data_IF_642128083754
#
_entry.id   IF_642128083754
#
_cell.length_a   1.000
_cell.length_b   1.000
_cell.length_c   1.000
_cell.angle_alpha   90.00
_cell.angle_beta   90.00
_cell.angle_gamma   90.00
#
_symmetry.space_group_name_H-M   'P 1'
#
loop_
_entity.id
_entity.type
_entity.pdbx_description
1 polymer ?
#
# COMPACT_ATOMS: atom_id res chain seq x y z
N UNK A 1 -16.70 9.00 -0.01
CA UNK A 1 -15.70 8.26 -0.64
C UNK A 1 -16.85 7.52 -1.56
N UNK A 2 -16.63 8.20 -2.96
CA UNK A 2 -17.20 7.46 -3.77
C UNK A 2 -16.56 6.32 -4.57
N UNK A 3 -16.55 5.21 -5.77
CA UNK A 3 -16.23 4.57 -6.37
C UNK A 3 -15.56 4.96 -6.95
N UNK A 4 -15.39 6.04 -7.62
CA UNK A 4 -14.38 6.42 -8.62
C UNK A 4 -12.84 7.13 -8.16
N UNK A 5 -13.43 7.88 -6.55
CA UNK A 5 -11.89 8.36 -5.53
C UNK A 5 -11.17 6.46 -5.08
N UNK A 6 -12.49 5.75 -4.60
CA UNK A 6 -11.12 4.40 -4.16
C UNK A 6 -10.84 3.92 -5.35
N UNK A 7 -11.12 4.19 -6.62
CA UNK A 7 -10.49 3.51 -7.65
C UNK A 7 -8.98 4.29 -7.92
N UNK A 8 -9.33 5.76 -7.88
CA UNK A 8 -8.28 6.69 -8.33
C UNK A 8 -7.04 6.45 -6.90
N UNK A 9 -7.54 6.62 -5.79
CA UNK A 9 -6.66 6.15 -4.74
C UNK A 9 -5.95 4.97 -4.81
N UNK A 10 -6.60 3.88 -5.28
CA UNK A 10 -5.88 2.59 -5.32
C UNK A 10 -4.99 2.67 -6.53
N UNK A 11 -4.80 3.06 -7.87
CA UNK A 11 -3.97 3.52 -8.54
C UNK A 11 -2.63 4.41 -7.83
N UNK A 12 -3.31 5.19 -7.30
CA UNK A 12 -1.77 6.27 -6.96
C UNK A 12 -1.00 5.30 -5.99
N UNK A 13 -1.75 4.71 -4.96
CA UNK A 13 -1.07 4.26 -4.02
C UNK A 13 -0.40 3.49 -4.59
N UNK A 14 -0.74 1.75 -5.72
CA UNK A 14 0.09 1.13 -6.47
C UNK A 14 1.08 2.31 -7.22
N UNK A 15 0.89 3.02 -7.76
CA UNK A 15 2.38 3.55 -8.16
C UNK A 15 3.11 4.44 -7.27
N UNK A 16 2.97 4.82 -6.18
CA UNK A 16 3.91 4.93 -4.70
C UNK A 16 4.74 3.68 -4.18
N UNK A 17 3.81 2.62 -4.13
CA UNK A 17 4.25 1.49 -3.68
C UNK A 17 5.77 0.79 -4.61
N UNK A 18 4.79 1.12 -5.99
CA UNK A 18 6.33 0.72 -7.63
C UNK A 18 7.12 1.26 -7.16
N UNK A 19 7.49 2.79 -7.20
CA UNK A 19 8.46 3.50 -6.79
C UNK A 19 9.23 2.85 -5.63
N UNK A 20 8.63 2.27 -5.19
CA UNK A 20 9.76 1.83 -3.50
C UNK A 20 10.06 0.34 -3.81
N UNK A 21 9.44 -0.72 -4.54
CA UNK A 21 9.82 -1.51 -5.04
C UNK A 21 10.93 -1.89 -6.00
N UNK A 22 10.67 -0.54 -6.93
CA UNK A 22 11.70 -0.26 -7.67
C UNK A 22 13.26 0.52 -7.56
N UNK A 23 12.67 1.14 -5.98
CA UNK A 23 14.18 2.06 -5.06
C UNK A 23 14.62 0.58 -4.81
N UNK A 24 14.61 -0.74 -4.12
CA UNK A 24 15.05 -1.26 -3.03
C UNK A 24 15.14 -2.64 -3.97
N UNK A 25 14.17 -3.01 -5.27
CA UNK A 25 14.53 -4.25 -5.36
C UNK A 25 14.04 -5.21 -4.55
N UNK A 26 13.11 -5.28 -3.87
CA UNK A 26 11.96 -6.28 -3.23
C UNK A 26 10.58 -6.13 -3.85
N UNK A 27 10.08 -6.94 -3.31
CA UNK A 27 8.07 -6.69 -4.02
C UNK A 27 7.42 -6.27 -2.33
N UNK A 28 6.79 -6.04 -2.00
CA UNK A 28 6.08 -4.85 -1.17
C UNK A 28 5.06 -6.07 -0.28
N UNK A 29 5.07 -7.59 -0.95
CA UNK A 29 4.76 -8.26 0.31
C UNK A 29 6.24 -8.91 1.19
N UNK A 30 7.14 -9.14 0.61
CA UNK A 30 8.60 -9.38 1.27
C UNK A 30 8.98 -8.06 2.53
N UNK A 31 8.40 -6.70 1.85
CA UNK A 31 8.07 -5.75 2.68
C UNK A 31 7.42 -6.05 3.60
N UNK A 32 5.90 -6.26 3.41
CA UNK A 32 5.45 -6.45 4.59
C UNK A 32 5.55 -7.55 5.23
N UNK A 33 6.21 -8.89 4.92
CA UNK A 33 6.68 -9.57 6.17
C UNK A 33 7.57 -9.52 7.10
N UNK A 34 8.94 -8.30 6.57
CA UNK A 34 9.70 -7.82 7.30
C UNK A 34 9.02 -7.16 8.33
N UNK A 35 8.00 -5.98 7.75
CA UNK A 35 7.87 -5.05 9.04
C UNK A 35 6.90 -5.81 9.98
N UNK A 36 6.24 -6.68 9.29
CA UNK A 36 5.14 -7.69 10.21
C UNK A 36 5.61 -8.37 11.50
N UNK A 37 7.16 -9.27 10.94
CA UNK A 37 8.07 -9.70 12.01
C UNK A 37 8.64 -8.85 12.70
N UNK A 38 8.71 -7.28 12.81
CA UNK A 38 9.62 -6.60 13.34
C UNK A 38 11.03 -6.43 13.21
N UNK A 39 11.21 -7.08 11.87
CA UNK A 39 12.42 -7.23 11.45
C UNK A 39 12.36 -5.03 11.16
N UNK A 40 13.81 -4.76 11.21
CA UNK A 40 14.39 -3.55 11.32
C UNK A 40 15.14 -3.78 9.59
N UNK A 41 14.90 -2.58 8.66
CA UNK A 41 15.93 -2.61 7.60
C UNK A 41 17.59 -2.72 8.60
N UNK A 42 18.40 -3.31 7.90
CA UNK A 42 19.52 -3.46 8.28
C UNK A 42 20.08 -1.91 7.67
N UNK A 43 19.79 -1.17 7.32
CA UNK A 43 20.36 0.37 6.90
C UNK A 43 19.19 1.47 7.22
N UNK A 44 19.69 2.44 8.59
CA UNK A 44 19.10 3.41 9.09
C UNK A 44 18.69 4.54 7.62
N UNK A 45 18.97 4.20 6.79
CA UNK A 45 18.60 4.96 5.79
C UNK A 45 17.66 5.22 4.50
N UNK A 46 16.72 3.94 4.83
CA UNK A 46 15.70 3.49 4.73
C UNK A 46 14.27 4.00 5.42
N UNK A 47 14.78 3.85 6.67
CA UNK A 47 13.70 3.83 7.96
C UNK A 47 12.75 4.93 7.62
N UNK A 48 13.30 5.99 6.74
CA UNK A 48 11.85 7.43 6.39
C UNK A 48 11.02 6.38 5.60
N UNK A 49 11.54 6.25 4.45
CA UNK A 49 10.52 5.24 2.72
C UNK A 49 10.24 3.67 3.20
N UNK A 50 10.69 3.24 4.64
CA UNK A 50 9.96 2.11 5.34
C UNK A 50 8.86 2.54 5.68
N UNK A 51 8.72 3.53 6.90
CA UNK A 51 7.37 3.94 7.48
C UNK A 51 6.24 4.68 6.23
N UNK A 52 6.97 5.39 5.26
CA UNK A 52 5.83 5.93 4.34
C UNK A 52 5.49 4.50 3.56
N UNK A 53 6.50 3.96 2.88
CA UNK A 53 5.62 2.45 2.19
C UNK A 53 4.51 1.73 3.54
N UNK A 54 4.91 1.36 4.14
CA UNK A 54 3.97 0.83 5.18
C UNK A 54 3.00 1.53 5.43
N UNK A 55 2.68 2.90 5.28
CA UNK A 55 1.71 3.62 5.46
C UNK A 55 0.91 3.56 4.15
N UNK A 56 1.31 3.50 3.04
CA UNK A 56 1.06 3.47 1.79
C UNK A 56 0.23 2.46 1.82
N UNK A 57 0.91 1.15 2.12
CA UNK A 57 0.40 -0.61 1.83
C UNK A 57 -0.85 -0.48 2.73
N UNK A 58 -0.82 0.16 3.87
CA UNK A 58 -2.17 -0.09 5.25
C UNK A 58 -3.23 0.73 4.06
N UNK A 59 -3.13 1.82 3.52
CA UNK A 59 -4.54 2.49 3.04
C UNK A 59 -4.68 1.45 1.77
N UNK A 60 -4.10 1.39 0.66
CA UNK A 60 -4.49 0.35 -0.05
C UNK A 60 -4.88 -0.79 0.05
N UNK A 61 -4.68 -1.56 1.14
CA UNK A 61 -5.34 -2.41 1.77
C UNK A 61 -6.76 -2.25 2.18
N UNK A 62 -6.94 -1.11 3.04
CA UNK A 62 -7.99 -0.55 3.51
C UNK A 62 -9.23 0.05 2.24
N UNK A 63 -8.15 0.48 1.05
CA UNK A 63 -9.38 1.03 0.00
C UNK A 63 -9.66 -0.54 -1.06
N UNK A 64 -8.75 -1.47 -1.20
CA UNK A 64 -9.05 -2.53 -1.56
C UNK A 64 -10.11 -3.77 -0.70
N UNK A 65 -10.39 -3.32 0.19
CA UNK A 65 -11.31 -3.75 1.21
C UNK A 65 -13.09 -2.49 1.02
N UNK A 66 -13.10 -1.51 0.69
CA UNK A 66 -13.53 -0.71 0.54
C UNK A 66 -14.51 -0.79 -1.01
N UNK A 67 -13.46 -1.45 -1.84
CA UNK A 67 -13.81 -1.18 -3.56
C UNK A 67 -15.04 -2.32 -3.13
N UNK A 68 -15.36 -3.62 -2.64
CA UNK A 68 -16.74 -4.68 -3.17
C UNK A 68 -17.93 -3.64 -2.50
N UNK A 69 -18.22 -2.96 -1.67
CA UNK A 69 -18.66 -2.69 -0.98
C UNK A 69 -19.05 -1.35 -1.34
N UNK A 70 -18.61 -0.70 -1.77
CA UNK A 70 -18.86 0.78 -2.69
C UNK A 70 -19.99 -0.13 -4.11
N UNK A 71 -19.06 -1.17 -4.99
CA UNK A 71 -19.82 -1.78 -6.05
C UNK A 71 -20.81 -2.36 -6.06
N UNK A 72 -21.11 -2.92 -4.44
CA UNK A 72 -22.43 -3.47 -4.17
C UNK A 72 -23.82 -2.51 -3.69
N UNK A 73 -23.25 -1.41 -3.47
CA UNK A 73 -23.84 -0.37 -2.94
C UNK A 73 -24.64 0.67 -4.49
N UNK A 74 -23.89 -0.14 -5.45
CA UNK A 74 -23.91 0.49 -6.75
C UNK A 74 -25.35 -0.12 -7.31
N UNK A 75 -25.39 -1.23 -6.90
CA UNK A 75 -26.21 -2.76 -7.38
C UNK A 75 -27.47 -2.73 -6.93
N UNK A 76 -27.77 -1.85 -5.92
CA UNK A 76 -28.84 -1.73 -5.12
C UNK A 76 -29.87 -0.49 -5.58
#
# INVERSE_FOLDING_TARGET
MTLQEIIADIHALNEDLEAYERKYGVLSETFYESYTSGEEPEDDTWMPDWADWAGAYKILFRRREQYPRAIQALRE
#
